data_IF_828830249267
#
_entry.id   IF_828830249267
#
_cell.length_a   1.000
_cell.length_b   1.000
_cell.length_c   1.000
_cell.angle_alpha   90.00
_cell.angle_beta   90.00
_cell.angle_gamma   90.00
#
_symmetry.space_group_name_H-M   'P 1'
#
loop_
_entity.id
_entity.type
_entity.pdbx_description
1 polymer ?
#
# COMPACT_ATOMS: atom_id res chain seq x y z
N UNK A 1 -22.40 1.39 9.45
CA UNK A 1 -21.77 0.29 9.38
C UNK A 1 -20.18 0.94 9.13
N UNK A 2 -19.46 0.59 9.81
CA UNK A 2 -18.10 1.83 9.93
C UNK A 2 -17.07 0.57 9.01
N UNK A 3 -17.31 0.87 7.55
CA UNK A 3 -16.40 -0.04 6.68
C UNK A 3 -14.84 -0.07 7.08
N UNK A 4 -14.48 -1.23 7.94
CA UNK A 4 -13.31 -1.22 8.44
C UNK A 4 -12.56 -1.11 7.28
N UNK A 5 -11.29 -0.38 6.96
CA UNK A 5 -10.18 -0.67 6.07
C UNK A 5 -9.51 -0.89 6.41
N UNK A 6 -9.34 -1.53 7.58
CA UNK A 6 -8.29 -2.85 8.23
C UNK A 6 -9.15 -4.39 6.74
N UNK A 7 -10.00 -4.14 6.50
CA UNK A 7 -10.70 -5.55 6.50
C UNK A 7 -10.86 -5.89 4.89
N UNK A 8 -9.65 -5.09 4.05
CA UNK A 8 -9.43 -5.01 2.83
C UNK A 8 -8.39 -6.59 2.67
N UNK A 9 -8.75 -7.91 2.07
CA UNK A 9 -7.52 -8.94 2.19
C UNK A 9 -7.22 -8.60 1.26
N UNK A 10 -7.09 -8.16 0.13
CA UNK A 10 -6.65 -7.81 -1.06
C UNK A 10 -5.16 -6.73 -0.88
N UNK A 11 -5.39 -6.01 0.24
CA UNK A 11 -3.88 -4.83 1.01
C UNK A 11 -3.03 -6.23 0.81
N UNK A 12 -3.65 -7.18 2.03
CA UNK A 12 -2.53 -8.31 3.15
C UNK A 12 -1.89 -9.36 2.04
N UNK A 13 -2.87 -9.41 0.52
CA UNK A 13 -2.74 -10.62 -0.16
C UNK A 13 -1.24 -9.81 -0.87
N UNK A 14 -1.18 -8.77 -1.55
CA UNK A 14 0.13 -7.78 -2.10
C UNK A 14 0.74 -7.85 -1.09
N UNK A 15 0.19 -7.25 0.36
CA UNK A 15 2.11 -7.38 1.01
C UNK A 15 2.76 -8.69 1.28
N UNK A 16 2.22 -9.95 1.16
CA UNK A 16 2.14 -11.19 1.25
C UNK A 16 3.01 -12.05 0.08
N UNK A 17 2.62 -10.93 -1.25
CA UNK A 17 3.33 -11.75 -2.30
C UNK A 17 4.76 -10.91 -2.60
N UNK A 18 4.58 -9.71 -1.73
CA UNK A 18 5.80 -8.67 -2.09
C UNK A 18 7.10 -9.11 -1.65
N UNK A 19 6.09 -9.43 -0.16
CA UNK A 19 7.65 -10.17 0.96
C UNK A 19 7.97 -11.67 0.25
N UNK A 20 7.27 -12.32 -0.23
CA UNK A 20 7.52 -13.41 -1.11
C UNK A 20 8.42 -13.01 -1.61
N UNK A 21 8.11 -12.57 -2.88
CA UNK A 21 9.15 -12.22 -3.45
C UNK A 21 10.41 -11.43 -3.01
N UNK A 22 10.76 -10.96 -1.70
CA UNK A 22 11.94 -10.32 -1.20
C UNK A 22 12.28 -11.60 -0.76
N UNK A 23 12.09 -12.61 -0.83
CA UNK A 23 12.36 -13.99 0.15
C UNK A 23 13.45 -14.21 -0.77
N UNK A 24 15.09 -15.10 -0.69
CA UNK A 24 15.94 -15.02 -1.93
C UNK A 24 16.17 -16.28 -2.24
N UNK A 25 14.80 -17.28 -1.82
CA UNK A 25 14.91 -18.67 -2.15
C UNK A 25 14.52 -19.01 -3.87
N UNK A 26 14.41 -18.08 -4.55
CA UNK A 26 14.30 -18.09 -6.16
C UNK A 26 15.58 -18.41 -6.81
N UNK A 27 15.54 -19.85 -7.13
CA UNK A 27 16.38 -20.33 -8.12
C UNK A 27 16.74 -18.78 -9.81
N UNK A 28 16.86 -18.16 -9.07
CA UNK A 28 16.69 -16.67 -10.54
C UNK A 28 18.64 -16.82 -10.93
N UNK A 29 19.02 -17.79 -11.15
CA UNK A 29 20.61 -18.34 -11.72
C UNK A 29 20.44 -17.37 -13.54
N UNK A 30 20.84 -16.14 -12.91
CA UNK A 30 20.87 -15.28 -14.44
C UNK A 30 21.99 -13.96 -13.92
N UNK A 31 22.51 -13.78 -14.87
CA UNK A 31 23.62 -12.64 -14.64
C UNK A 31 23.03 -11.47 -16.09
N UNK A 32 22.11 -10.31 -15.57
CA UNK A 32 21.89 -9.31 -16.13
C UNK A 32 22.95 -8.46 -16.27
N UNK A 33 23.86 -7.96 -17.49
CA UNK A 33 24.59 -7.32 -17.24
C UNK A 33 25.92 -7.14 -16.29
N UNK A 34 26.32 -8.46 -15.39
CA UNK A 34 27.60 -8.01 -14.49
C UNK A 34 26.68 -8.49 -13.15
N UNK A 35 25.25 -7.68 -13.04
CA UNK A 35 24.55 -7.80 -11.73
C UNK A 35 23.56 -9.21 -11.88
N UNK A 36 23.74 -9.83 -10.43
CA UNK A 36 22.96 -11.00 -10.82
C UNK A 36 21.70 -10.64 -10.97
N UNK A 37 20.81 -11.66 -11.25
CA UNK A 37 19.17 -11.20 -11.66
C UNK A 37 18.18 -11.21 -10.41
N UNK A 38 18.56 -11.69 -9.29
CA UNK A 38 18.10 -11.72 -8.06
C UNK A 38 18.38 -9.96 -7.52
N UNK A 39 19.63 -9.40 -7.54
CA UNK A 39 19.85 -8.29 -6.78
C UNK A 39 18.71 -7.14 -7.88
N UNK A 40 18.53 -7.36 -9.41
CA UNK A 40 17.58 -6.26 -10.01
C UNK A 40 16.60 -6.71 -9.32
N UNK A 41 15.93 -7.57 -9.15
CA UNK A 41 14.52 -8.12 -9.25
C UNK A 41 14.39 -7.21 -7.49
N UNK A 42 15.47 -7.65 -6.37
CA UNK A 42 14.90 -7.64 -4.88
C UNK A 42 14.73 -5.54 -5.33
N UNK A 43 15.89 -4.67 -6.37
CA UNK A 43 15.41 -3.27 -6.00
C UNK A 43 14.00 -3.09 -6.67
N UNK A 44 13.86 -3.42 -7.52
CA UNK A 44 12.29 -3.46 -8.03
C UNK A 44 11.59 -3.94 -7.42
N UNK A 45 11.28 -4.99 -6.14
CA UNK A 45 10.34 -5.38 -5.22
C UNK A 45 10.25 -4.43 -4.65
N UNK A 46 11.33 -3.36 -4.25
CA UNK A 46 11.41 -2.30 -2.85
C UNK A 46 11.26 -1.25 -3.46
N UNK A 47 10.88 -0.90 -5.17
CA UNK A 47 10.30 0.41 -5.44
C UNK A 47 8.74 -0.02 -5.58
N UNK A 48 8.32 -1.77 -5.81
CA UNK A 48 6.63 -1.91 -5.81
C UNK A 48 6.82 -1.60 -4.43
N UNK A 49 7.15 -1.90 -3.26
CA UNK A 49 6.81 -1.95 -1.93
C UNK A 49 6.66 0.07 -1.53
N UNK A 50 7.59 0.23 -1.68
CA UNK A 50 7.57 1.77 -1.46
C UNK A 50 5.97 2.45 -2.10
N UNK A 51 5.90 1.91 -3.56
CA UNK A 51 4.59 2.86 -4.29
C UNK A 51 3.25 2.08 -3.52
N UNK A 52 3.15 0.87 -3.51
CA UNK A 52 2.11 0.37 -2.74
C UNK A 52 2.11 1.07 -1.64
N UNK A 53 3.08 1.32 -0.28
CA UNK A 53 2.89 1.86 0.49
C UNK A 53 2.21 2.98 0.32
N UNK A 54 2.81 3.88 -0.84
CA UNK A 54 2.00 5.62 -0.58
C UNK A 54 1.17 5.24 -1.23
N UNK A 55 0.81 4.41 -1.88
CA UNK A 55 -1.04 4.05 -2.49
C UNK A 55 -1.60 3.51 -1.17
N UNK A 56 -1.63 2.49 -0.39
CA UNK A 56 -2.02 1.90 0.80
C UNK A 56 -2.32 2.92 1.45
N UNK A 57 -1.27 4.43 1.77
CA UNK A 57 -1.29 5.47 2.77
C UNK A 57 -2.65 6.21 2.17
N UNK A 58 -2.61 6.75 0.69
CA UNK A 58 -3.79 7.47 0.08
C UNK A 58 -4.72 6.76 -0.02
N UNK A 59 -4.97 5.75 -0.46
CA UNK A 59 -5.82 5.14 -0.44
C UNK A 59 -7.03 4.79 0.77
N UNK A 60 -6.34 4.15 2.14
CA UNK A 60 -6.98 4.14 3.36
C UNK A 60 -7.23 5.66 4.18
N UNK A 61 -5.84 6.39 4.14
CA UNK A 61 -5.84 7.46 5.34
C UNK A 61 -7.23 8.60 4.19
N UNK A 62 -7.23 8.25 2.87
CA UNK A 62 -8.65 9.11 2.05
C UNK A 62 -10.01 8.40 1.97
N UNK A 63 -10.32 8.33 3.50
CA UNK A 63 -11.60 8.07 3.88
C UNK A 63 -12.16 9.12 3.38
N UNK A 64 -13.61 8.92 2.71
CA UNK A 64 -14.25 9.94 2.10
C UNK A 64 -15.39 10.99 3.97
N UNK A 65 -14.21 11.43 4.67
CA UNK A 65 -14.63 12.66 5.65
C UNK A 65 -14.38 13.59 5.70
N UNK A 66 -14.09 14.08 4.07
CA UNK A 66 -14.30 15.52 4.05
C UNK A 66 -15.59 15.50 3.23
N UNK A 67 -16.46 14.85 4.17
CA UNK A 67 -17.96 15.94 4.25
C UNK A 67 -17.74 17.48 4.86
N UNK A 68 -17.50 18.55 4.11
CA UNK A 68 -17.28 19.76 4.65
C UNK A 68 -17.86 20.00 5.68
N UNK A 69 -17.64 20.05 7.35
CA UNK A 69 -18.31 20.65 8.09
C UNK A 69 -19.07 21.96 7.65
N UNK A 70 -19.79 22.28 7.30
CA UNK A 70 -20.44 23.21 7.19
C UNK A 70 -21.04 22.99 8.74
N UNK A 71 -20.18 23.83 10.00
CA UNK A 71 -20.86 23.96 10.91
C UNK A 71 -22.40 25.24 10.49
N UNK A 72 -23.24 24.73 10.51
CA UNK A 72 -24.50 26.09 10.18
C UNK A 72 -25.08 25.88 11.70
N UNK A 73 -23.76 26.12 13.03
CA UNK A 73 -24.30 26.61 14.13
C UNK A 73 -25.06 27.71 14.53
N UNK A 74 -26.38 27.75 14.86
CA UNK A 74 -27.06 28.98 14.86
C UNK A 74 -27.95 28.23 15.72
N UNK A 75 -27.97 28.04 17.23
CA UNK A 75 -28.67 28.02 18.21
C UNK A 75 -29.45 29.36 18.87
N UNK A 76 -30.36 29.97 17.99
CA UNK A 76 -31.29 30.78 18.84
C UNK A 76 -32.82 30.24 19.60
N UNK A 77 -33.00 30.38 20.92
CA UNK A 77 -33.65 29.66 21.67
C UNK A 77 -34.70 31.15 22.43
N UNK A 78 -35.95 31.37 21.92
CA UNK A 78 -37.03 32.18 22.38
C UNK A 78 -38.28 31.17 22.40
#
# INVERSE_FOLDING_TARGET
MISDPARKPRVWAVFGLLFLALLPIWPLHGNWGGLPAWAVFTVGVSFLVSLFTTWVIFRVWRDPGEAPASSGEGNDDG
#
